data_IF_183564937811
#
_entry.id   IF_183564937811
#
_cell.length_a   1.000
_cell.length_b   1.000
_cell.length_c   1.000
_cell.angle_alpha   90.00
_cell.angle_beta   90.00
_cell.angle_gamma   90.00
#
_symmetry.space_group_name_H-M   'P 1'
#
loop_
_entity.id
_entity.type
_entity.pdbx_description
1 polymer ?
#
# COMPACT_ATOMS: atom_id res chain seq x y z
N UNK A 1 31.31 -2.22 4.99
CA UNK A 1 30.33 -1.14 5.47
C UNK A 1 29.05 -1.56 4.26
N UNK A 2 28.45 -2.18 5.08
CA UNK A 2 27.08 -2.87 4.48
C UNK A 2 25.84 -1.80 4.46
N UNK A 3 25.88 -1.18 3.03
CA UNK A 3 24.78 -0.02 2.51
C UNK A 3 23.53 -0.39 3.53
N UNK A 4 22.85 0.55 4.23
CA UNK A 4 21.97 0.21 4.84
C UNK A 4 20.65 0.11 3.87
N UNK A 5 19.81 -0.51 4.20
CA UNK A 5 17.96 -0.75 3.23
C UNK A 5 17.78 0.05 3.20
N UNK A 6 17.46 1.00 4.32
CA UNK A 6 16.48 2.77 4.25
C UNK A 6 17.95 3.84 4.48
N UNK A 7 17.35 5.19 4.07
CA UNK A 7 18.27 6.58 5.21
C UNK A 7 17.44 6.87 6.34
N UNK A 8 18.20 6.94 6.83
CA UNK A 8 18.01 7.96 8.08
C UNK A 8 18.16 9.05 7.53
N UNK A 9 16.78 10.04 8.03
CA UNK A 9 17.07 11.57 7.94
C UNK A 9 17.31 12.26 8.80
N UNK A 10 17.26 11.55 9.93
CA UNK A 10 17.41 12.42 11.01
C UNK A 10 17.78 11.70 12.40
N UNK A 11 18.65 12.06 13.22
CA UNK A 11 19.88 11.37 14.41
C UNK A 11 21.04 10.89 14.14
N UNK A 12 21.52 9.89 14.92
CA UNK A 12 22.80 9.00 14.68
C UNK A 12 22.78 8.00 15.66
N UNK A 13 21.68 6.77 14.81
CA UNK A 13 21.51 5.42 15.92
C UNK A 13 23.38 4.73 15.92
N UNK A 14 22.86 3.67 16.61
CA UNK A 14 24.38 3.26 16.47
C UNK A 14 24.57 2.14 15.74
N UNK A 15 25.52 1.13 15.22
CA UNK A 15 25.26 -0.07 14.59
C UNK A 15 24.68 -0.75 14.67
N UNK A 16 24.01 -1.54 16.29
CA UNK A 16 23.57 -2.53 16.59
C UNK A 16 22.16 -2.10 16.41
N UNK A 17 21.76 -0.72 16.71
CA UNK A 17 20.40 -0.08 16.29
C UNK A 17 20.33 -0.75 15.15
N UNK A 18 20.89 -0.14 14.11
CA UNK A 18 20.50 -0.10 12.61
C UNK A 18 20.66 -1.69 12.14
N UNK A 19 21.61 -2.25 12.93
CA UNK A 19 20.88 -3.83 12.67
C UNK A 19 19.91 -4.66 13.63
N UNK A 20 19.57 -4.08 14.06
CA UNK A 20 17.93 -4.52 15.04
C UNK A 20 17.08 -4.26 13.99
N UNK A 21 17.01 -2.58 13.73
CA UNK A 21 16.04 -2.43 12.95
C UNK A 21 16.05 -3.30 11.76
N UNK A 22 17.23 -3.41 10.71
CA UNK A 22 17.24 -4.25 9.61
C UNK A 22 16.43 -5.41 9.75
N UNK A 23 16.66 -5.92 10.92
CA UNK A 23 16.35 -7.56 11.30
C UNK A 23 15.15 -7.28 11.36
N UNK A 24 14.13 -6.50 12.41
CA UNK A 24 12.76 -6.36 11.73
C UNK A 24 12.36 -6.13 10.80
N UNK A 25 13.07 -5.41 10.17
CA UNK A 25 12.28 -4.94 8.83
C UNK A 25 12.46 -6.10 7.42
N UNK A 26 13.27 -6.63 7.97
CA UNK A 26 13.78 -7.93 7.14
C UNK A 26 12.64 -9.23 7.27
N UNK A 27 12.39 -9.48 8.72
CA UNK A 27 11.42 -10.26 9.01
C UNK A 27 10.46 -10.08 8.89
N UNK A 28 9.28 -9.10 8.58
CA UNK A 28 8.51 -8.36 8.08
C UNK A 28 7.95 -8.26 7.09
N UNK A 29 9.57 -7.94 6.26
CA UNK A 29 9.25 -8.49 4.52
C UNK A 29 8.68 -9.82 4.11
N UNK A 30 10.05 -10.55 4.50
CA UNK A 30 9.62 -12.31 4.38
C UNK A 30 8.26 -12.29 4.88
N UNK A 31 7.93 -12.10 5.79
CA UNK A 31 5.91 -12.71 6.57
C UNK A 31 5.31 -12.01 5.75
N UNK A 32 5.85 -10.29 5.03
CA UNK A 32 4.82 -10.51 3.87
C UNK A 32 4.34 -10.48 3.11
N UNK A 33 5.64 -11.25 2.34
CA UNK A 33 5.78 -12.14 1.12
C UNK A 33 5.18 -13.36 0.96
N UNK A 34 5.08 -14.27 2.09
CA UNK A 34 4.66 -15.48 2.84
C UNK A 34 2.91 -15.32 2.63
N UNK A 35 2.51 -13.89 3.27
CA UNK A 35 0.98 -13.76 3.19
C UNK A 35 0.46 -13.34 1.57
N UNK A 36 0.12 -15.25 1.14
CA UNK A 36 -0.70 -15.89 0.23
C UNK A 36 -1.67 -15.23 -0.04
N UNK A 37 -2.30 -14.57 0.49
CA UNK A 37 -3.80 -14.04 0.38
C UNK A 37 -3.88 -13.33 -0.28
N UNK A 38 -4.71 -13.35 -1.68
CA UNK A 38 -5.48 -12.57 -2.48
C UNK A 38 -6.74 -11.83 -1.69
N UNK A 39 -6.58 -11.20 -0.91
CA UNK A 39 -7.14 -10.10 -0.74
C UNK A 39 -7.54 -9.12 -1.30
N UNK A 40 -8.57 -8.54 -1.85
CA UNK A 40 -8.74 -7.42 -2.74
C UNK A 40 -7.66 -5.80 -2.01
N UNK A 41 -6.55 -5.70 -2.67
CA UNK A 41 -5.73 -4.35 -2.11
C UNK A 41 -7.18 -3.69 -1.53
N UNK A 42 -6.73 -3.14 -0.25
CA UNK A 42 -7.41 -1.92 0.13
C UNK A 42 -6.68 -0.74 -0.39
N UNK A 43 -7.98 -0.37 -1.91
CA UNK A 43 -7.63 0.69 -2.50
C UNK A 43 -7.81 2.31 -1.91
N UNK A 44 -8.17 2.35 -0.71
CA UNK A 44 -8.63 3.23 -0.22
C UNK A 44 -7.05 4.53 -0.78
N UNK A 45 -7.78 5.53 -0.79
CA UNK A 45 -6.20 6.65 -0.63
C UNK A 45 -5.70 6.88 -1.30
N UNK A 46 -5.33 5.68 -2.99
CA UNK A 46 -4.76 5.80 -3.64
C UNK A 46 -5.11 6.64 -4.60
N UNK A 47 -3.42 7.47 -4.86
CA UNK A 47 -3.60 9.01 -5.58
C UNK A 47 -4.27 8.96 -6.99
N UNK A 48 -4.93 7.79 -7.61
CA UNK A 48 -5.57 7.09 -8.77
C UNK A 48 -6.89 7.51 -8.50
N UNK A 49 -7.56 7.03 -7.21
CA UNK A 49 -8.46 7.34 -6.54
C UNK A 49 -9.24 9.17 -6.58
N UNK A 50 -8.15 9.43 -6.60
CA UNK A 50 -8.54 10.72 -6.11
C UNK A 50 -8.74 11.46 -7.56
N UNK A 51 -8.21 11.10 -8.40
CA UNK A 51 -8.05 11.48 -9.80
C UNK A 51 -8.93 11.38 -10.67
N UNK A 52 -9.71 9.84 -10.62
CA UNK A 52 -10.44 9.37 -11.02
C UNK A 52 -11.95 9.86 -10.66
N UNK A 53 -13.05 10.20 -11.52
CA UNK A 53 -14.49 9.92 -11.46
C UNK A 53 -14.74 8.20 -10.51
N UNK A 54 -15.35 8.46 -9.44
CA UNK A 54 -15.55 7.66 -8.84
C UNK A 54 -16.79 7.08 -9.75
N UNK A 55 -16.91 5.44 -10.62
CA UNK A 55 -17.86 5.15 -10.86
C UNK A 55 -19.46 4.71 -10.09
N UNK A 56 -19.74 6.08 -9.79
CA UNK A 56 -21.39 6.22 -8.91
C UNK A 56 -22.23 5.33 -9.34
N UNK A 57 -22.23 4.03 -8.52
CA UNK A 57 -23.60 3.09 -9.32
C UNK A 57 -24.89 3.44 -8.94
N UNK A 58 -25.01 4.93 -9.21
CA UNK A 58 -26.58 5.64 -8.90
C UNK A 58 -27.14 4.74 -9.95
N UNK A 59 -28.98 4.13 -9.55
CA UNK A 59 -29.86 4.05 -10.13
C UNK A 59 -30.53 4.90 -11.20
N UNK A 60 -30.19 6.06 -11.05
CA UNK A 60 -30.74 7.11 -11.64
C UNK A 60 -29.61 7.03 -12.92
N UNK A 61 -28.94 6.20 -13.04
CA UNK A 61 -28.18 6.64 -14.13
C UNK A 61 -28.18 5.66 -15.75
N UNK A 62 -29.30 4.71 -15.32
CA UNK A 62 -30.11 4.01 -16.33
C UNK A 62 -30.96 4.71 -16.72
N UNK A 63 -31.25 5.49 -17.89
CA UNK A 63 -32.26 6.06 -19.07
C UNK A 63 -33.45 4.64 -18.93
N UNK A 64 -34.64 5.09 -18.47
CA UNK A 64 -35.57 3.94 -18.75
C UNK A 64 -35.82 4.16 -19.97
N UNK A 65 -35.67 3.25 -20.85
CA UNK A 65 -35.91 2.79 -22.19
C UNK A 65 -36.93 2.55 -22.26
N UNK A 66 -38.54 2.99 -22.61
CA UNK A 66 -39.48 2.66 -23.33
C UNK A 66 -39.54 2.58 -24.64
N UNK A 67 -39.60 1.31 -25.61
CA UNK A 67 -40.28 1.07 -26.45
C UNK A 67 -41.42 0.99 -26.94
N UNK A 68 -41.75 1.89 -28.06
CA UNK A 68 -42.89 2.04 -28.77
C UNK A 68 -43.48 1.15 -29.43
#
# INVERSE_FOLDING_TARGET
MTSPMFKVLKGNPSDDELAALTAVLTSLYVEATKATTETERNLWGTPESRLTNQTLYNPAAFSSVTFY
#
